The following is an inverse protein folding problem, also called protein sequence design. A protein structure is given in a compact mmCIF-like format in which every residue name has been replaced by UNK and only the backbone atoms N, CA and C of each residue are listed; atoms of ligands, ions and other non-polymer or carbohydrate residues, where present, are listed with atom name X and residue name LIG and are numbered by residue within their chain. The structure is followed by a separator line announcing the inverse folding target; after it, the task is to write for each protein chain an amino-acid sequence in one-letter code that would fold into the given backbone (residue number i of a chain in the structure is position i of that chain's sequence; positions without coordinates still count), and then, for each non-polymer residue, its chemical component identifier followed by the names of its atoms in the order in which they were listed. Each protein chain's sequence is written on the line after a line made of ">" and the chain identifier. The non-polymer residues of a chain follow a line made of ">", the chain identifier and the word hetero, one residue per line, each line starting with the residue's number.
data_IF_029284511656
#
_entry.id   IF_029284511656
#
_cell.length_a   1.000
_cell.length_b   1.000
_cell.length_c   1.000
_cell.angle_alpha   90.00
_cell.angle_beta   90.00
_cell.angle_gamma   90.00
#
_symmetry.space_group_name_H-M   'P 1'
#
loop_
_entity.id
_entity.type
_entity.pdbx_description
1 polymer ?
#
# COMPACT_ATOMS: atom_id res chain seq x y z
N UNK A 1 4.94 12.94 -16.62
CA UNK A 1 3.70 12.21 -15.86
C UNK A 1 3.31 12.90 -15.38
N UNK A 2 2.40 13.10 -14.69
CA UNK A 2 2.14 13.84 -12.65
C UNK A 2 1.94 13.27 -12.31
N UNK A 3 2.53 13.87 -10.64
CA UNK A 3 2.63 13.09 -9.36
C UNK A 3 1.30 12.24 -8.99
N UNK A 4 -0.19 13.04 -9.40
CA UNK A 4 -1.44 12.30 -9.13
C UNK A 4 -1.48 11.28 -9.60
N UNK A 5 -0.83 11.09 -11.15
CA UNK A 5 -1.45 9.53 -12.15
C UNK A 5 -0.03 8.74 -11.11
N UNK A 6 0.76 8.60 -10.52
CA UNK A 6 2.12 7.92 -9.74
C UNK A 6 1.20 7.78 -8.66
N UNK A 7 0.44 8.69 -7.99
CA UNK A 7 -0.20 7.96 -6.43
C UNK A 7 -1.51 7.92 -6.95
N UNK A 8 -1.99 7.54 -8.17
CA UNK A 8 -3.44 7.09 -8.50
C UNK A 8 -2.86 5.39 -8.99
N UNK A 9 -1.82 5.06 -9.43
CA UNK A 9 -1.03 4.03 -9.68
C UNK A 9 -0.80 2.94 -7.92
N UNK A 10 -0.41 3.71 -7.40
CA UNK A 10 0.52 3.43 -6.06
C UNK A 10 -0.57 2.59 -5.22
N UNK A 11 -1.87 3.72 -5.00
CA UNK A 11 -3.43 3.29 -4.73
C UNK A 11 -4.31 2.20 -4.86
N UNK A 12 -3.87 1.92 -6.48
CA UNK A 12 -4.70 0.77 -7.12
C UNK A 12 -3.57 -0.52 -6.59
N UNK A 13 -2.16 -0.21 -6.86
CA UNK A 13 -1.34 -1.44 -5.93
C UNK A 13 -1.36 -1.86 -5.10
N UNK A 14 -1.49 -0.85 -3.63
CA UNK A 14 -1.88 -1.28 -2.89
C UNK A 14 -3.45 -1.96 -2.24
N UNK A 15 -4.12 -1.45 -3.19
CA UNK A 15 -5.39 -1.96 -3.21
C UNK A 15 -5.85 -3.19 -3.82
N UNK A 16 -4.19 -3.86 -4.47
CA UNK A 16 -5.10 -4.89 -4.65
C UNK A 16 -5.24 -6.10 -3.21
N UNK A 17 -6.70 -6.61 -3.14
CA UNK A 17 -7.29 -7.08 -2.18
C UNK A 17 -6.84 -8.72 -1.95
N UNK A 18 -5.44 -8.77 -1.85
CA UNK A 18 -4.87 -10.64 -1.95
C UNK A 18 -4.73 -10.53 -0.52
N UNK A 19 -5.64 -11.49 0.55
CA UNK A 19 -5.18 -11.54 1.89
C UNK A 19 -4.26 -12.65 2.47
N UNK A 20 -2.93 -12.03 2.21
CA UNK A 20 -1.40 -12.56 1.76
C UNK A 20 -1.15 -12.24 3.14
N UNK A 21 -1.00 -12.56 3.98
CA UNK A 21 -0.09 -11.88 5.30
C UNK A 21 0.93 -12.28 5.42
N UNK A 22 1.94 -13.42 4.43
CA UNK A 22 3.44 -14.03 4.73
C UNK A 22 4.28 -13.18 3.92
N UNK A 23 3.99 -12.45 2.96
CA UNK A 23 4.72 -11.85 1.77
C UNK A 23 3.78 -10.79 0.76
N UNK A 24 4.84 -9.99 0.59
CA UNK A 24 3.67 -9.30 -0.46
C UNK A 24 3.65 -10.23 -1.75
N UNK A 25 2.64 -9.79 -2.48
CA UNK A 25 1.57 -11.05 -3.58
C UNK A 25 2.76 -10.40 -4.97
N UNK A 26 3.15 -11.50 -5.28
CA UNK A 26 3.74 -11.31 -7.15
C UNK A 26 3.83 -9.99 -7.72
N UNK A 27 2.34 -10.24 -7.59
CA UNK A 27 1.40 -9.09 -8.39
C UNK A 27 1.75 -7.33 -8.20
N UNK A 28 2.16 -7.84 -7.20
CA UNK A 28 2.42 -6.12 -6.12
C UNK A 28 3.86 -6.32 -6.78
N UNK A 29 4.72 -7.31 -6.34
CA UNK A 29 5.95 -6.98 -6.83
C UNK A 29 6.26 -6.51 -7.88
N UNK A 30 5.85 -7.08 -9.01
CA UNK A 30 5.70 -6.61 -10.24
C UNK A 30 4.93 -5.43 -10.82
N UNK A 31 4.04 -5.11 -10.27
CA UNK A 31 3.27 -3.98 -10.36
C UNK A 31 4.77 -2.94 -9.71
N UNK A 32 5.14 -2.84 -8.47
CA UNK A 32 5.66 -2.53 -8.20
C UNK A 32 7.11 -2.37 -9.01
N UNK A 33 7.98 -3.39 -9.94
CA UNK A 33 8.99 -3.00 -10.67
C UNK A 33 8.36 -2.52 -12.02
N UNK A 34 7.38 -2.85 -12.49
CA UNK A 34 6.89 -1.67 -13.41
C UNK A 34 6.84 -0.30 -13.32
N UNK A 35 6.73 -0.04 -11.83
CA UNK A 35 6.95 1.50 -11.55
C UNK A 35 8.31 1.96 -11.74
N UNK A 36 8.85 0.96 -11.39
CA UNK A 36 10.64 1.22 -11.07
C UNK A 36 11.13 1.59 -12.66
N UNK A 37 10.64 0.79 -13.67
CA UNK A 37 11.22 1.26 -14.99
C UNK A 37 10.39 2.41 -15.58
N UNK A 38 9.27 3.09 -14.92
CA UNK A 38 8.40 4.53 -15.79
C UNK A 38 8.94 5.71 -14.53
N UNK A 39 9.40 5.67 -13.66
CA UNK A 39 9.74 6.37 -12.50
C UNK A 39 10.72 6.28 -11.64
N UNK A 40 11.40 7.74 -11.22
CA UNK A 40 12.68 7.34 -10.69
C UNK A 40 12.32 6.43 -9.12
N UNK A 41 12.81 6.17 -8.63
CA UNK A 41 12.75 5.29 -7.32
C UNK A 41 12.89 6.62 -6.25
N UNK A 42 12.68 7.52 -6.04
CA UNK A 42 12.79 8.75 -5.24
C UNK A 42 11.73 9.55 -5.05
N UNK A 43 10.92 9.26 -6.40
CA UNK A 43 10.09 10.05 -6.60
C UNK A 43 8.61 8.84 -6.15
N UNK A 44 8.57 7.44 -6.56
CA UNK A 44 7.67 6.55 -5.98
C UNK A 44 7.84 6.28 -4.50
N UNK A 45 8.98 6.68 -3.55
CA UNK A 45 9.58 6.30 -2.32
C UNK A 45 8.47 8.17 -1.86
N UNK A 46 8.75 9.00 -2.44
CA UNK A 46 8.39 10.36 -1.78
C UNK A 46 6.85 9.98 -1.90
N UNK A 47 5.92 9.63 -2.63
CA UNK A 47 4.71 9.14 -3.03
C UNK A 47 4.33 8.56 -2.07
N UNK A 48 4.70 6.95 -1.79
CA UNK A 48 4.42 6.59 -0.56
C UNK A 48 4.24 6.86 0.92
N UNK A 49 5.67 7.84 1.13
CA UNK A 49 6.05 8.05 2.40
C UNK A 49 4.85 9.03 2.74
N UNK A 50 4.29 10.20 1.69
CA UNK A 50 2.91 11.01 1.14
C UNK A 50 1.57 9.93 1.86
N UNK A 51 1.68 9.00 1.62
CA UNK A 51 0.17 8.05 1.70
C UNK A 51 0.25 7.29 2.93
N UNK A 52 1.39 7.03 3.33
CA UNK A 52 1.39 6.35 4.70
C UNK A 52 0.59 6.93 5.68
N UNK A 53 0.37 7.98 5.86
CA UNK A 53 -0.36 9.13 7.26
C UNK A 53 -1.59 8.45 6.88
N UNK A 54 -2.40 8.55 5.55
CA UNK A 54 -3.83 8.20 5.46
C UNK A 54 -4.09 6.89 5.36
N UNK A 55 -2.96 5.88 4.93
CA UNK A 55 -3.44 4.79 5.99
C UNK A 55 -3.55 4.17 6.90
N UNK A 56 -2.36 5.21 7.59
CA UNK A 56 -2.19 4.83 8.89
C UNK A 56 -3.69 5.14 9.60
N UNK A 57 -3.71 6.55 9.26
CA UNK A 57 -5.46 7.26 9.85
C UNK A 57 -6.47 6.44 9.65
N UNK A 58 -6.97 5.71 8.68
CA UNK A 58 -7.78 4.66 7.97
C UNK A 58 -7.72 3.38 8.83
N UNK A 59 -6.29 2.43 9.16
CA UNK A 59 -6.43 1.51 9.98
C UNK A 59 -6.76 1.89 11.15
N UNK A 60 -6.27 2.84 11.91
CA UNK A 60 -6.80 3.57 13.24
C UNK A 60 -7.92 3.50 13.25
N UNK A 61 -8.85 3.98 12.08
CA UNK A 61 -10.08 4.58 12.11
C UNK A 61 -11.44 3.07 12.75
N UNK A 62 -10.73 2.24 11.36
CA UNK A 62 -11.30 0.67 11.32
C UNK A 62 -11.11 0.47 12.63
N UNK A 63 -10.12 0.18 13.27
CA UNK A 63 -9.92 -0.43 15.05
C UNK A 63 -10.51 0.25 15.63
N UNK A 64 -10.77 1.54 16.03
CA UNK A 64 -11.90 2.12 17.18
C UNK A 64 -13.36 1.73 16.56
N UNK A 65 -13.53 1.87 15.09
CA UNK A 65 -15.07 0.99 14.97
C UNK A 65 -15.23 -0.18 15.00
N UNK A 66 -14.80 -1.12 15.35
CA UNK A 66 -14.51 -2.20 14.92
C UNK A 66 -15.90 -3.23 15.99
N UNK A 67 -15.80 -2.70 16.64
CA UNK A 67 -16.85 -3.02 17.79
C UNK A 67 -18.19 -3.34 17.47
N UNK A 68 -18.46 -4.33 17.08
CA UNK A 68 -20.05 -4.92 17.12
C UNK A 68 -20.47 -5.80 16.00
N UNK A 69 -19.62 -5.79 14.54
CA UNK A 69 -19.96 -6.37 13.38
C UNK A 69 -19.17 -7.20 12.42
N UNK A 70 -19.49 -8.53 11.60
CA UNK A 70 -18.01 -9.40 10.85
C UNK A 70 -18.14 -8.40 9.80
N UNK A 71 -18.72 -7.50 9.16
CA UNK A 71 -18.72 -6.24 8.39
C UNK A 71 -17.43 -5.11 8.48
N UNK A 72 -17.70 -4.77 10.25
CA UNK A 72 -16.64 -3.96 11.00
C UNK A 72 -15.30 -5.14 11.33
N UNK A 73 -15.56 -6.21 11.35
CA UNK A 73 -14.10 -6.98 11.10
C UNK A 73 -13.39 -6.99 9.77
N UNK A 74 -14.04 -7.32 9.05
CA UNK A 74 -13.56 -7.25 7.81
C UNK A 74 -13.14 -6.04 7.09
N UNK A 75 -13.81 -4.83 7.33
CA UNK A 75 -13.24 -3.68 6.88
C UNK A 75 -11.59 -3.58 8.10
N UNK A 76 -11.75 -3.95 9.01
CA UNK A 76 -10.17 -3.39 10.11
C UNK A 76 -9.45 -4.62 9.59
N UNK A 77 -10.01 -5.19 8.99
CA UNK A 77 -8.25 -6.52 8.13
C UNK A 77 -8.29 -6.25 6.89
N UNK A 78 -9.27 -5.52 6.00
CA UNK A 78 -9.01 -4.73 4.70
C UNK A 78 -7.91 -3.91 5.10
N UNK A 79 -8.07 -2.72 6.13
CA UNK A 79 -7.39 -1.61 5.92
C UNK A 79 -5.61 -1.81 6.87
N UNK A 80 -5.80 -2.29 7.33
CA UNK A 80 -4.68 -3.34 8.37
C UNK A 80 -3.75 -4.08 7.17
N UNK A 81 -4.29 -4.67 6.39
CA UNK A 81 -3.60 -4.87 5.11
C UNK A 81 -3.43 -3.93 4.19
N UNK A 82 -4.03 -3.02 3.46
CA UNK A 82 -3.48 -2.17 2.84
C UNK A 82 -2.26 -1.05 3.75
N UNK A 83 -2.28 -0.54 4.55
CA UNK A 83 -1.22 0.16 5.78
C UNK A 83 -0.36 -0.76 4.96
N UNK A 84 0.04 -2.25 5.81
CA UNK A 84 1.05 -3.21 5.67
C UNK A 84 1.29 -3.48 4.25
N UNK A 85 0.78 -2.95 3.05
CA UNK A 85 1.23 -3.52 1.93
C UNK A 85 2.04 -2.42 1.31
N UNK A 86 1.52 -1.06 1.84
CA UNK A 86 2.28 0.15 1.58
C UNK A 86 3.60 0.44 2.36
N UNK A 87 3.66 -0.17 3.51
CA UNK A 87 4.67 -0.08 4.20
C UNK A 87 6.23 -1.54 3.65
N UNK A 88 5.48 -2.51 3.46
CA UNK A 88 6.17 -3.23 3.02
C UNK A 88 6.77 -3.10 1.17
N UNK A 89 5.54 -2.56 0.87
CA UNK A 89 6.24 -1.93 -1.11
C UNK A 89 7.22 -0.90 -0.22
N UNK A 90 7.37 0.26 0.57
CA UNK A 90 8.14 1.03 0.68
C UNK A 90 9.38 0.29 1.21
N UNK A 91 9.71 -0.56 1.73
CA UNK A 91 11.02 -1.49 2.57
C UNK A 91 11.32 -2.58 0.78
N UNK A 92 10.50 -3.03 0.13
CA UNK A 92 10.61 -3.22 -1.01
C UNK A 92 11.35 -2.27 -2.08
N UNK A 93 11.01 -1.58 -2.07
CA UNK A 93 11.50 -0.56 -3.23
C UNK A 93 12.67 0.49 -2.47
N UNK A 94 13.20 0.49 -1.48
CA UNK A 94 14.11 0.79 -0.44
C UNK A 94 15.20 -0.02 -0.62
N UNK A 95 15.10 -1.43 -0.55
CA UNK A 95 15.67 -2.76 -0.96
C UNK A 95 16.16 -3.05 -2.11
N UNK A 96 15.68 -2.73 -3.30
CA UNK A 96 15.62 -2.64 -4.65
C UNK A 96 16.87 -1.90 -5.22
N UNK A 97 18.23 -3.00 -5.07
CA UNK A 97 19.19 -2.59 -5.72
C UNK A 97 19.48 -1.72 -7.44
N UNK A 98 19.73 -0.91 -7.27
CA UNK A 98 19.34 -0.28 -8.85
C UNK A 98 20.25 -0.82 -9.49
#
# INVERSE_FOLDING_TARGET
>A
MSEAQLQEKIRAIVGIHYWNFTQLPEQVCMALDQLLITYERDEILSVMQRLLPDYEASAKKARANGAGSGTAAEMNMACEMQLRYLSDSIEYIENHSA
#
